data_IF_363711252985
#
_entry.id   IF_363711252985
#
_cell.length_a   1.000
_cell.length_b   1.000
_cell.length_c   1.000
_cell.angle_alpha   90.00
_cell.angle_beta   90.00
_cell.angle_gamma   90.00
#
_symmetry.space_group_name_H-M   'P 1'
#
loop_
_entity.id
_entity.type
_entity.pdbx_description
1 polymer ?
#
# COMPACT_ATOMS: atom_id res chain seq x y z
N UNK A 1 -1.42 29.65 -7.82
CA UNK A 1 -2.78 30.34 -7.57
C UNK A 1 -1.86 29.41 -5.61
N UNK A 2 -1.66 30.70 -4.92
CA UNK A 2 -1.33 30.13 -3.38
C UNK A 2 -2.29 30.27 -2.50
N UNK A 3 -1.75 29.47 -1.27
CA UNK A 3 -2.47 29.35 -0.13
C UNK A 3 -3.79 28.43 0.47
N UNK A 4 -4.31 28.08 -1.24
CA UNK A 4 -5.20 26.80 -1.13
C UNK A 4 -5.65 25.67 -0.02
N UNK A 5 -6.49 24.99 0.03
CA UNK A 5 -6.54 24.08 0.97
C UNK A 5 -7.54 22.90 0.18
N UNK A 6 -7.04 22.00 0.13
CA UNK A 6 -7.68 21.18 -1.33
C UNK A 6 -7.63 19.67 -0.65
N UNK A 7 -8.71 19.36 -0.17
CA UNK A 7 -9.22 17.98 0.53
C UNK A 7 -10.44 17.67 0.22
N UNK A 8 -10.66 16.27 0.11
CA UNK A 8 -11.75 15.97 -0.19
C UNK A 8 -12.51 15.86 -1.21
N UNK A 9 -11.29 16.18 -2.42
CA UNK A 9 -11.62 16.03 -3.86
C UNK A 9 -11.17 14.36 -4.41
N UNK A 10 -11.79 14.37 -5.52
CA UNK A 10 -11.71 13.16 -6.44
C UNK A 10 -10.99 13.61 -7.59
N UNK A 11 -10.06 13.03 -8.06
CA UNK A 11 -8.70 13.52 -9.12
C UNK A 11 -9.01 11.79 -9.58
N UNK A 12 -10.23 11.49 -11.10
CA UNK A 12 -10.22 10.73 -11.72
C UNK A 12 -9.88 10.89 -13.19
N UNK A 13 -9.06 10.12 -13.59
CA UNK A 13 -8.89 9.70 -15.02
C UNK A 13 -8.12 11.50 -15.72
N UNK A 14 -7.45 11.98 -15.05
CA UNK A 14 -6.76 13.07 -15.58
C UNK A 14 -6.24 13.35 -16.45
N UNK A 15 -5.49 12.46 -17.00
CA UNK A 15 -4.34 12.27 -18.25
C UNK A 15 -3.07 11.54 -17.79
N UNK A 16 -2.10 12.67 -17.77
CA UNK A 16 -0.63 12.42 -17.70
C UNK A 16 -0.79 12.65 -15.95
N UNK A 17 -1.12 13.44 -15.40
CA UNK A 17 -1.03 13.99 -13.75
C UNK A 17 -2.64 14.77 -13.80
N UNK A 18 -2.49 13.94 -12.20
CA UNK A 18 -3.90 14.54 -11.77
C UNK A 18 -3.87 15.62 -10.89
N UNK A 19 -2.79 16.26 -10.54
CA UNK A 19 -2.90 17.58 -10.07
C UNK A 19 -1.66 18.38 -10.78
N UNK A 20 -1.14 19.67 -10.45
CA UNK A 20 0.40 20.27 -10.58
C UNK A 20 0.47 21.07 -9.58
N UNK A 21 1.77 21.46 -8.94
CA UNK A 21 1.66 22.37 -7.86
C UNK A 21 3.55 23.19 -8.18
N UNK A 22 3.78 23.95 -8.92
CA UNK A 22 4.98 24.56 -8.97
C UNK A 22 5.32 25.64 -8.10
N UNK A 23 4.29 25.42 -6.85
CA UNK A 23 4.46 26.13 -5.40
C UNK A 23 4.58 25.82 -4.31
N UNK A 24 5.18 25.64 -3.28
CA UNK A 24 5.25 25.20 -1.81
C UNK A 24 4.54 25.55 -1.24
N UNK A 25 2.86 26.62 -1.16
CA UNK A 25 1.60 27.47 -0.73
C UNK A 25 0.74 26.39 -0.55
N UNK A 26 0.47 25.36 -1.34
CA UNK A 26 -0.94 25.05 -1.17
C UNK A 26 -1.04 23.60 -0.82
N UNK A 27 -1.93 23.36 0.18
CA UNK A 27 -1.65 22.24 0.75
C UNK A 27 -2.73 21.10 0.34
N UNK A 28 -2.78 20.17 0.26
CA UNK A 28 -3.21 19.24 -0.50
C UNK A 28 -4.01 18.25 0.55
N UNK A 29 -3.89 18.04 1.48
CA UNK A 29 -5.06 17.82 2.79
C UNK A 29 -5.03 18.61 4.06
N UNK A 30 -5.85 18.66 5.01
CA UNK A 30 -6.10 19.60 6.40
C UNK A 30 -5.38 18.95 7.57
N UNK A 31 -4.40 17.55 7.17
CA UNK A 31 -3.87 16.78 8.29
C UNK A 31 -4.40 15.93 9.35
N UNK A 32 -5.94 15.45 8.34
CA UNK A 32 -6.27 14.21 8.63
C UNK A 32 -6.90 13.62 7.78
N UNK A 33 -7.49 14.46 6.27
CA UNK A 33 -7.64 13.72 5.44
C UNK A 33 -7.08 14.77 4.37
N UNK A 34 -7.16 13.73 3.03
CA UNK A 34 -6.42 14.38 1.65
C UNK A 34 -7.64 14.28 0.47
N UNK A 35 -7.18 14.00 -0.58
CA UNK A 35 -8.02 13.89 -1.83
C UNK A 35 -7.52 12.46 -2.30
N UNK A 36 -8.74 11.67 -3.18
CA UNK A 36 -8.54 10.54 -3.76
C UNK A 36 -8.07 11.21 -5.16
N UNK A 37 -7.14 9.92 -5.38
CA UNK A 37 -5.81 10.03 -6.68
C UNK A 37 -6.11 8.51 -7.27
N UNK A 38 -6.81 8.54 -8.57
CA UNK A 38 -6.82 7.21 -9.06
C UNK A 38 -5.70 6.68 -9.81
N UNK A 39 -4.77 7.10 -9.90
CA UNK A 39 -3.54 6.65 -9.70
C UNK A 39 -2.45 5.92 -8.75
N UNK A 40 -3.38 6.51 -7.44
CA UNK A 40 -2.45 6.30 -6.32
C UNK A 40 -2.36 4.66 -6.06
N UNK A 41 -1.44 4.06 -5.40
CA UNK A 41 -1.11 2.45 -5.98
C UNK A 41 -0.45 2.10 -4.25
N UNK A 42 -1.00 2.86 -2.74
CA UNK A 42 -0.36 3.05 -1.72
C UNK A 42 -1.31 1.85 -1.20
N UNK A 43 -0.80 1.64 0.10
CA UNK A 43 -1.80 0.28 1.06
C UNK A 43 -2.21 1.10 1.92
N UNK A 44 -3.29 0.24 2.65
CA UNK A 44 -4.23 1.18 3.56
C UNK A 44 -4.40 0.19 4.81
N UNK A 45 -2.95 -0.82 5.32
CA UNK A 45 -3.05 -1.40 6.46
C UNK A 45 -3.60 -1.72 7.46
N UNK A 46 -4.08 -0.96 8.25
CA UNK A 46 -4.92 -0.63 8.89
C UNK A 46 -6.52 -0.15 9.16
N UNK A 47 -6.68 -0.43 7.59
CA UNK A 47 -8.29 -0.21 7.14
C UNK A 47 -9.28 0.87 7.32
N UNK A 48 -8.44 2.20 7.66
CA UNK A 48 -8.61 3.23 8.04
C UNK A 48 -9.59 4.43 7.14
N UNK A 49 -9.30 3.79 5.64
CA UNK A 49 -9.64 4.54 4.75
C UNK A 49 -8.45 5.81 4.22
N UNK A 50 -7.57 5.59 4.52
CA UNK A 50 -6.74 6.50 4.39
C UNK A 50 -5.45 6.05 3.53
N UNK A 51 -4.37 6.27 2.70
CA UNK A 51 -3.25 5.62 2.43
C UNK A 51 -2.13 5.87 3.54
N UNK A 52 -1.07 5.00 3.70
CA UNK A 52 -0.12 4.63 4.69
C UNK A 52 1.23 5.66 3.97
N UNK A 53 1.51 5.99 2.53
CA UNK A 53 2.06 7.05 1.94
C UNK A 53 1.41 8.01 1.52
N UNK A 54 2.19 9.14 1.65
CA UNK A 54 1.93 10.22 1.10
C UNK A 54 1.77 10.06 -0.73
N UNK A 55 0.40 10.90 -1.36
CA UNK A 55 0.37 10.96 -2.52
C UNK A 55 1.71 12.59 -3.26
N UNK A 56 2.41 12.02 -4.39
CA UNK A 56 3.25 13.08 -4.61
C UNK A 56 3.02 13.90 -5.71
N UNK A 57 2.57 15.33 -5.46
CA UNK A 57 2.36 16.22 -6.37
C UNK A 57 3.00 16.47 -7.59
N UNK A 58 3.12 16.17 -8.37
CA UNK A 58 4.29 16.51 -9.94
C UNK A 58 4.19 18.17 -9.70
N UNK A 59 5.43 18.61 -10.08
CA UNK A 59 5.79 20.22 -10.47
C UNK A 59 7.02 20.76 -9.04
N UNK A 60 6.54 20.76 -8.19
CA UNK A 60 7.91 21.31 -6.92
C UNK A 60 8.02 19.99 -6.37
N UNK A 61 9.54 19.62 -5.77
CA UNK A 61 9.39 18.34 -5.12
C UNK A 61 9.35 18.55 -3.53
N UNK A 62 8.63 17.78 -2.97
CA UNK A 62 7.95 17.74 -1.40
C UNK A 62 6.63 18.71 -1.23
N UNK A 63 6.14 18.74 -2.23
CA UNK A 63 4.71 19.24 -2.47
C UNK A 63 3.70 17.36 -2.24
N UNK A 64 3.21 17.50 -1.01
CA UNK A 64 2.69 16.01 -1.10
C UNK A 64 1.09 16.39 -0.39
N UNK A 65 -0.19 15.11 -0.75
CA UNK A 65 -0.72 14.71 0.24
C UNK A 65 -0.41 13.55 1.21
N UNK A 66 -0.81 13.98 2.32
CA UNK A 66 -0.23 13.16 3.37
C UNK A 66 -1.44 12.09 4.05
N UNK A 67 -2.55 12.07 3.56
CA UNK A 67 -3.34 11.63 3.96
C UNK A 67 -4.75 11.37 2.53
N UNK A 68 -4.14 10.55 1.51
CA UNK A 68 -4.61 9.74 0.39
C UNK A 68 -6.11 9.65 0.55
N UNK A 69 -7.08 9.98 0.14
CA UNK A 69 -8.18 8.78 0.61
C UNK A 69 -7.92 7.66 -0.04
N UNK A 70 -7.94 6.41 0.65
CA UNK A 70 -7.70 5.01 -0.32
C UNK A 70 -8.14 3.26 0.41
N UNK A 71 -8.41 2.64 0.05
CA UNK A 71 -8.58 1.39 0.25
C UNK A 71 -7.96 -0.12 -0.49
N UNK A 72 -7.35 -0.53 -0.31
CA UNK A 72 -6.57 -0.92 -0.83
C UNK A 72 -7.17 -2.76 -1.37
N UNK A 73 -8.27 -2.68 -0.40
CA UNK A 73 -9.53 -4.08 -0.46
C UNK A 73 -9.03 -4.16 1.02
N UNK A 74 -9.81 -6.18 1.30
CA UNK A 74 -10.20 -6.42 2.22
C UNK A 74 -9.16 -7.40 2.74
N UNK A 75 -8.29 -7.16 3.96
CA UNK A 75 -7.23 -7.78 4.36
C UNK A 75 -7.52 -9.24 4.40
N UNK A 76 -7.04 -10.21 3.57
CA UNK A 76 -7.18 -11.67 3.15
C UNK A 76 -6.60 -12.73 4.23
N UNK A 77 -7.00 -12.40 5.51
CA UNK A 77 -6.68 -13.72 6.74
C UNK A 77 -7.77 -14.82 6.14
N UNK A 78 -6.73 -15.39 5.23
CA UNK A 78 -7.64 -17.16 4.99
C UNK A 78 -7.27 -17.95 6.65
N UNK A 79 -8.42 -18.21 7.69
CA UNK A 79 -8.18 -19.17 8.71
C UNK A 79 -7.30 -20.37 8.13
N UNK A 80 -6.19 -20.56 8.69
CA UNK A 80 -5.36 -21.79 8.52
C UNK A 80 -4.44 -21.53 7.55
N UNK A 81 -4.36 -20.45 6.77
CA UNK A 81 -3.19 -20.62 5.70
C UNK A 81 -1.63 -20.51 6.56
N UNK A 82 -1.05 -20.32 7.40
CA UNK A 82 0.07 -20.73 8.37
C UNK A 82 -0.12 -22.13 8.73
N UNK A 83 -1.50 -22.73 9.09
CA UNK A 83 -0.86 -24.33 9.46
C UNK A 83 -0.75 -24.95 7.74
N UNK A 84 -1.48 -24.79 6.71
CA UNK A 84 -0.74 -24.73 5.27
C UNK A 84 0.22 -25.10 4.98
N UNK A 85 1.12 -23.98 5.13
CA UNK A 85 2.44 -23.20 4.86
C UNK A 85 3.06 -24.21 5.82
N UNK A 86 2.72 -24.47 7.32
CA UNK A 86 3.92 -25.08 7.97
C UNK A 86 3.78 -27.01 7.89
N UNK A 87 2.70 -26.93 7.74
CA UNK A 87 2.76 -28.59 6.76
C UNK A 87 3.53 -28.96 6.12
N UNK A 88 3.06 -27.91 5.00
CA UNK A 88 4.01 -27.82 3.81
C UNK A 88 5.54 -28.17 3.83
N UNK A 89 6.04 -27.15 4.83
CA UNK A 89 7.55 -27.10 5.15
C UNK A 89 7.57 -28.60 6.13
N UNK A 90 7.02 -29.10 6.70
CA UNK A 90 7.38 -29.92 7.60
C UNK A 90 7.24 -31.05 6.50
N UNK A 91 6.67 -31.43 5.96
CA UNK A 91 6.11 -32.58 4.61
C UNK A 91 7.92 -32.83 4.34
N UNK A 92 8.48 -31.98 3.77
CA UNK A 92 9.67 -31.34 3.25
C UNK A 92 10.73 -31.89 4.26
N UNK A 93 10.92 -31.62 5.36
CA UNK A 93 11.71 -31.82 6.12
C UNK A 93 11.62 -33.30 6.34
N UNK A 94 10.57 -34.02 6.73
CA UNK A 94 10.13 -35.51 6.67
C UNK A 94 10.86 -36.16 5.71
N UNK A 95 10.46 -35.55 4.25
CA UNK A 95 10.88 -36.35 3.08
C UNK A 95 12.61 -36.25 3.36
N UNK A 96 13.18 -35.24 3.45
CA UNK A 96 14.61 -35.10 3.03
C UNK A 96 15.43 -36.04 4.67
N UNK A 97 15.02 -35.83 5.51
CA UNK A 97 15.78 -36.96 6.90
C UNK A 97 14.80 -38.58 6.60
N UNK A 98 13.92 -38.63 5.65
CA UNK A 98 13.85 -40.20 5.84
C UNK A 98 14.93 -40.80 4.73
N UNK A 99 15.53 -39.62 3.65
CA UNK A 99 15.93 -39.53 2.94
C UNK A 99 17.28 -40.12 3.41
N UNK A 100 18.05 -39.28 3.92
CA UNK A 100 19.13 -39.31 4.88
C UNK A 100 19.61 -40.34 5.59
N UNK A 101 18.12 -40.97 6.32
CA UNK A 101 18.41 -42.29 7.37
C UNK A 101 18.57 -43.21 6.44
N UNK A 102 17.61 -43.49 5.13
CA UNK A 102 17.96 -44.82 4.35
C UNK A 102 19.31 -44.60 3.75
N UNK A 103 19.84 -43.44 3.14
CA UNK A 103 21.19 -43.70 2.78
C UNK A 103 22.47 -43.84 3.88
N UNK A 104 22.08 -43.85 5.22
CA UNK A 104 22.94 -44.29 6.27
C UNK A 104 22.79 -45.55 6.76
N UNK A 105 21.86 -46.72 6.47
CA UNK A 105 21.70 -47.82 6.16
C UNK A 105 22.58 -48.71 5.61
N UNK A 106 23.28 -48.32 4.70
CA UNK A 106 24.03 -48.54 3.72
C UNK A 106 25.67 -47.93 3.86
#
# INVERSE_FOLDING_TARGET
>A
STNNSIYENFFIDNGLENAWDDELSNHWDNGMIGNYWSDYSGIDANDDGIGDTPYDIPGVEGVQDNFPIWDDGPDLQIPGYNLLFFLGILSVVVIILSKKLRKSKF
#
